data_IF_274828424978
#
_entry.id   IF_274828424978
#
_cell.length_a   1.000
_cell.length_b   1.000
_cell.length_c   1.000
_cell.angle_alpha   90.00
_cell.angle_beta   90.00
_cell.angle_gamma   90.00
#
_symmetry.space_group_name_H-M   'P 1'
#
loop_
_entity.id
_entity.type
_entity.pdbx_description
1 polymer ?
#
# COMPACT_ATOMS: atom_id res chain seq x y z
N UNK A 1 19.09 12.72 2.48
CA UNK A 1 17.38 12.51 2.03
C UNK A 1 17.24 11.27 2.47
N UNK A 2 16.41 11.06 3.21
CA UNK A 2 15.76 9.59 3.83
C UNK A 2 14.95 9.24 3.33
N UNK A 3 14.34 8.21 2.47
CA UNK A 3 13.29 7.88 1.34
C UNK A 3 12.84 6.64 1.58
N UNK A 4 11.55 6.72 2.02
CA UNK A 4 10.53 5.72 3.32
C UNK A 4 9.63 5.03 1.80
N UNK A 5 9.10 3.93 1.97
CA UNK A 5 8.40 3.15 1.40
C UNK A 5 7.60 2.60 1.99
N UNK A 6 6.34 2.63 1.56
CA UNK A 6 5.44 1.53 1.76
C UNK A 6 4.67 0.81 0.74
N UNK A 7 4.13 -0.43 0.88
CA UNK A 7 3.49 -1.21 0.10
C UNK A 7 2.24 -1.53 0.49
N UNK A 8 1.52 -1.71 -0.46
CA UNK A 8 0.48 -2.10 -0.81
C UNK A 8 -0.36 -2.69 -1.23
N UNK A 9 -1.59 -3.35 -1.44
CA UNK A 9 -2.71 -3.22 -2.37
C UNK A 9 -3.68 -1.94 -2.49
N UNK A 10 -3.90 -1.43 -1.15
CA UNK A 10 -4.71 -0.70 -1.31
C UNK A 10 -6.33 -1.23 -1.89
N UNK A 11 -6.79 -2.03 -1.41
CA UNK A 11 -7.98 -2.39 -1.84
C UNK A 11 -9.17 -2.73 -0.87
N UNK A 12 -9.79 -1.44 -0.55
CA UNK A 12 -9.54 -0.43 -1.04
C UNK A 12 -8.27 0.82 -0.19
N UNK A 13 -8.07 1.41 -0.43
CA UNK A 13 -7.38 2.80 0.32
C UNK A 13 -8.19 3.25 1.38
N UNK A 14 -7.76 3.39 2.88
CA UNK A 14 -8.72 3.42 4.10
C UNK A 14 -7.80 4.25 5.06
N UNK A 15 -8.37 4.93 6.01
CA UNK A 15 -7.81 5.63 6.85
C UNK A 15 -6.36 4.95 7.76
N UNK A 16 -6.96 3.45 8.12
CA UNK A 16 -5.32 2.74 8.48
C UNK A 16 -4.18 3.42 7.72
N UNK A 17 -4.49 2.45 6.44
CA UNK A 17 -3.23 2.73 5.41
C UNK A 17 -3.20 4.71 5.27
N UNK A 18 -3.98 5.59 5.77
CA UNK A 18 -3.83 6.82 5.79
C UNK A 18 -2.68 6.97 7.35
N UNK A 19 -3.06 6.26 8.21
CA UNK A 19 -2.45 6.76 9.46
C UNK A 19 -0.84 5.75 9.05
N UNK A 20 -0.86 4.88 8.46
CA UNK A 20 0.34 4.44 8.20
C UNK A 20 1.23 5.19 7.22
N UNK A 21 0.57 5.82 6.37
CA UNK A 21 2.02 7.14 5.58
C UNK A 21 1.73 8.14 6.13
N UNK A 22 0.60 8.93 6.91
CA UNK A 22 1.13 9.85 7.72
C UNK A 22 2.44 9.90 8.94
N UNK A 23 2.22 8.58 9.55
CA UNK A 23 3.75 8.47 10.41
C UNK A 23 4.86 8.12 9.43
N UNK A 24 5.03 7.36 8.35
CA UNK A 24 5.86 7.51 7.20
C UNK A 24 6.35 9.11 6.80
N UNK A 25 5.47 10.04 6.64
CA UNK A 25 5.78 11.12 6.18
C UNK A 25 6.47 12.17 7.38
N UNK A 26 6.47 11.86 8.45
CA UNK A 26 6.72 12.41 9.78
C UNK A 26 7.81 11.97 9.77
N UNK A 27 8.90 11.04 9.28
CA UNK A 27 10.39 10.06 9.71
C UNK A 27 10.82 9.77 8.49
N UNK A 28 10.60 10.60 7.02
CA UNK A 28 11.17 10.45 6.02
C UNK A 28 10.82 12.09 5.11
N UNK A 29 11.60 12.18 3.98
CA UNK A 29 12.22 13.02 3.13
C UNK A 29 11.13 13.15 1.65
N UNK A 30 11.21 11.91 1.54
CA UNK A 30 10.33 11.72 0.28
C UNK A 30 9.88 10.17 0.48
N UNK A 31 8.26 9.87 -0.09
CA UNK A 31 7.64 8.30 0.60
C UNK A 31 7.62 7.95 -0.73
N UNK A 32 7.63 7.03 -0.70
CA UNK A 32 7.27 6.22 -2.29
C UNK A 32 6.29 4.99 -1.82
N UNK A 33 5.15 5.29 -2.44
CA UNK A 33 4.19 4.41 -2.16
C UNK A 33 3.78 3.55 -3.07
N UNK A 34 4.00 2.20 -3.25
CA UNK A 34 3.88 0.84 -4.15
C UNK A 34 2.65 0.27 -4.31
N UNK A 35 2.07 0.84 -5.19
CA UNK A 35 0.73 -0.17 -5.16
C UNK A 35 0.82 -1.01 -6.19
N UNK A 36 1.06 -2.60 -5.67
CA UNK A 36 1.12 -3.56 -6.14
C UNK A 36 -0.32 -4.06 -6.71
N UNK A 37 -0.29 -4.43 -7.86
CA UNK A 37 -1.40 -4.63 -8.73
C UNK A 37 -1.40 -5.99 -9.31
N UNK A 38 -2.67 -6.93 -9.58
CA UNK A 38 -2.85 -7.33 -10.67
C UNK A 38 -4.00 -7.47 -11.20
N UNK A 39 -4.02 -7.96 -12.45
CA UNK A 39 -5.08 -7.92 -12.96
C UNK A 39 -6.57 -8.30 -13.06
N UNK A 40 -6.12 -9.85 -12.33
CA UNK A 40 -7.27 -10.43 -11.21
C UNK A 40 -7.85 -9.40 -10.39
N UNK A 41 -7.60 -8.51 -9.92
CA UNK A 41 -8.47 -7.69 -9.12
C UNK A 41 -9.32 -7.04 -9.08
N UNK A 42 -10.33 -7.00 -8.59
CA UNK A 42 -11.75 -6.48 -8.09
C UNK A 42 -11.63 -4.87 -8.40
N UNK A 43 -11.10 -4.38 -8.24
CA UNK A 43 -10.31 -2.92 -8.76
C UNK A 43 -8.66 -2.71 -9.40
N UNK A 44 -9.12 -2.25 -10.62
CA UNK A 44 -7.74 -1.76 -11.15
C UNK A 44 -6.88 -1.42 -10.43
N UNK A 45 -5.54 -1.36 -11.38
CA UNK A 45 -4.44 -0.41 -10.50
C UNK A 45 -4.02 0.78 -10.29
N UNK A 46 -4.79 1.62 -11.43
CA UNK A 46 -4.82 2.69 -12.04
C UNK A 46 -6.15 3.90 -11.00
N UNK A 47 -7.17 3.08 -11.11
CA UNK A 47 -7.86 3.50 -9.47
C UNK A 47 -7.19 3.77 -9.07
N UNK A 48 -6.62 2.70 -8.05
CA UNK A 48 -6.10 3.00 -6.45
C UNK A 48 -5.02 3.90 -6.61
N UNK A 49 -4.24 3.90 -7.92
CA UNK A 49 -2.96 4.73 -8.04
C UNK A 49 -3.59 6.12 -7.87
N UNK A 50 -4.85 6.42 -8.73
CA UNK A 50 -5.76 7.41 -8.43
C UNK A 50 -6.64 8.05 -7.32
N UNK A 51 -6.62 7.50 -6.28
CA UNK A 51 -6.98 7.22 -5.09
C UNK A 51 -5.63 7.90 -4.19
N UNK A 52 -4.56 7.72 -4.23
CA UNK A 52 -3.55 8.42 -3.69
C UNK A 52 -3.17 9.39 -4.38
N UNK A 53 -3.15 9.75 -5.87
CA UNK A 53 -3.08 10.59 -6.07
C UNK A 53 -3.88 11.64 -5.50
N UNK A 54 -5.42 11.64 -6.00
CA UNK A 54 -6.00 12.72 -5.54
C UNK A 54 -5.89 12.84 -3.50
N UNK A 55 -5.63 12.01 -2.94
CA UNK A 55 -5.76 12.21 -1.98
C UNK A 55 -4.08 12.79 -0.86
N UNK A 56 -3.40 13.11 -1.70
CA UNK A 56 -2.29 13.66 -1.44
C UNK A 56 -1.84 14.57 -2.39
N UNK A 57 -2.37 14.93 -3.30
CA UNK A 57 -2.15 16.10 -4.04
C UNK A 57 -1.70 17.50 -3.85
N UNK A 58 -1.98 17.73 -2.88
CA UNK A 58 -0.88 18.90 -1.88
C UNK A 58 0.41 18.55 -1.35
N UNK A 59 0.84 17.42 -1.31
CA UNK A 59 1.95 16.87 -0.38
C UNK A 59 2.95 15.74 -1.78
N UNK A 60 4.21 17.03 -2.09
CA UNK A 60 5.48 16.76 -2.73
C UNK A 60 6.05 15.59 -2.45
N UNK A 61 5.95 14.96 -1.45
CA UNK A 61 6.73 14.37 -0.56
C UNK A 61 6.10 12.84 -1.09
N UNK A 62 4.90 12.56 -1.20
CA UNK A 62 4.43 11.60 -1.31
C UNK A 62 4.21 10.99 -3.33
N UNK A 63 4.82 9.72 -3.29
CA UNK A 63 5.06 9.72 -4.72
C UNK A 63 4.45 7.84 -4.89
N UNK A 64 3.24 7.97 -5.81
CA UNK A 64 2.71 6.68 -5.68
C UNK A 64 3.00 6.18 -6.88
N UNK A 65 3.67 5.03 -6.97
CA UNK A 65 4.38 4.37 -8.20
C UNK A 65 3.29 2.58 -8.20
N UNK A 66 2.49 2.57 -9.08
CA UNK A 66 1.84 1.16 -9.70
C UNK A 66 3.01 0.42 -10.29
N UNK A 67 3.10 -1.14 -9.66
CA UNK A 67 3.56 -1.69 -9.89
C UNK A 67 2.84 -2.94 -10.36
N UNK A 68 2.48 -3.42 -11.49
CA UNK A 68 1.29 -4.32 -12.27
C UNK A 68 2.43 -5.54 -12.10
N UNK A 69 1.92 -6.62 -11.75
CA UNK A 69 2.73 -7.91 -11.29
C UNK A 69 1.84 -9.50 -11.39
N UNK A 70 2.32 -10.20 -12.55
CA UNK A 70 1.69 -11.17 -13.10
C UNK A 70 1.52 -12.13 -11.95
N UNK A 71 0.66 -12.64 -11.29
CA UNK A 71 0.48 -13.47 -10.12
C UNK A 71 0.94 -15.00 -10.46
N UNK A 72 0.95 -15.41 -11.50
CA UNK A 72 2.14 -16.45 -12.07
C UNK A 72 3.43 -16.51 -11.68
N UNK A 73 4.02 -15.21 -11.67
CA UNK A 73 5.42 -14.50 -11.22
C UNK A 73 5.48 -14.48 -10.01
N UNK A 74 4.09 -13.68 -8.92
CA UNK A 74 4.25 -13.56 -7.70
C UNK A 74 3.14 -14.23 -6.94
N UNK A 75 3.25 -15.58 -6.87
CA UNK A 75 2.18 -16.42 -6.49
C UNK A 75 1.56 -16.22 -4.78
N UNK A 76 0.26 -15.63 -4.94
CA UNK A 76 -0.15 -15.43 -3.94
C UNK A 76 -0.63 -15.93 -2.89
N UNK A 77 -0.74 -17.49 -3.75
CA UNK A 77 -1.46 -18.59 -2.70
C UNK A 77 -0.37 -19.31 -2.42
N UNK A 78 -0.17 -19.75 -1.01
CA UNK A 78 0.72 -21.15 -1.23
C UNK A 78 2.20 -20.71 -0.80
N UNK A 79 2.78 -19.57 -1.06
CA UNK A 79 4.13 -18.74 -0.81
C UNK A 79 4.49 -18.62 0.33
N UNK A 80 5.60 -18.78 0.86
CA UNK A 80 5.99 -17.84 2.48
C UNK A 80 6.13 -16.44 2.26
N UNK A 81 5.54 -16.15 3.31
CA UNK A 81 5.94 -14.42 3.38
C UNK A 81 7.15 -13.81 3.65
N UNK A 82 8.10 -15.28 3.30
CA UNK A 82 9.32 -14.40 3.24
C UNK A 82 10.01 -14.50 1.88
N UNK A 83 9.73 -15.51 1.04
CA UNK A 83 9.85 -16.20 -0.23
C UNK A 83 9.20 -14.80 -0.97
N UNK A 84 8.04 -14.40 -0.63
CA UNK A 84 6.99 -13.48 -1.22
C UNK A 84 7.98 -12.24 -1.21
N UNK A 85 7.92 -11.83 0.38
CA UNK A 85 9.35 -10.77 0.57
C UNK A 85 10.91 -10.25 -0.49
N UNK A 86 11.27 -11.66 -0.92
CA UNK A 86 12.38 -11.78 -1.06
C UNK A 86 12.24 -11.57 -3.27
N UNK A 87 11.19 -12.07 -3.29
CA UNK A 87 10.68 -11.81 -4.89
C UNK A 87 10.76 -9.99 -5.27
N UNK A 88 9.90 -9.47 -4.35
CA UNK A 88 9.33 -8.34 -4.26
C UNK A 88 10.78 -7.34 -3.75
N UNK A 89 11.28 -8.11 -3.41
CA UNK A 89 12.55 -6.98 -2.82
C UNK A 89 13.63 -7.07 -3.81
N UNK A 90 13.90 -7.96 -5.10
CA UNK A 90 14.24 -7.97 -6.24
C UNK A 90 13.77 -7.68 -7.28
N UNK A 91 12.43 -7.21 -7.31
CA UNK A 91 11.99 -6.55 -8.30
C UNK A 91 12.39 -5.10 -8.00
N UNK A 92 11.93 -4.81 -6.90
CA UNK A 92 11.86 -2.84 -6.51
C UNK A 92 13.28 -2.70 -6.51
N UNK A 93 14.70 -3.09 -5.94
CA UNK A 93 15.94 -3.03 -6.58
C UNK A 93 15.97 -2.61 -7.93
N UNK A 94 15.31 -3.47 -9.49
CA UNK A 94 15.67 -2.80 -10.32
C UNK A 94 14.72 -1.86 -11.29
N UNK A 95 13.79 -1.39 -10.04
CA UNK A 95 12.54 -0.90 -10.74
C UNK A 95 12.00 0.56 -9.66
N UNK A 96 12.75 1.02 -9.18
CA UNK A 96 12.92 1.92 -7.87
C UNK A 96 14.00 2.38 -7.33
N UNK A 97 14.54 4.00 -6.98
CA UNK A 97 15.69 4.54 -6.55
C UNK A 97 15.76 3.16 -5.19
N UNK A 98 16.72 3.56 -4.78
CA UNK A 98 17.03 3.49 -3.12
C UNK A 98 16.38 3.54 -1.94
N UNK A 99 15.81 2.82 -1.14
CA UNK A 99 14.77 3.08 -0.03
C UNK A 99 16.16 3.02 0.94
N UNK A 100 15.79 3.77 2.22
CA UNK A 100 16.66 3.79 3.12
C UNK A 100 15.88 3.14 4.21
N UNK A 101 14.00 3.19 4.33
CA UNK A 101 13.61 2.32 5.67
C UNK A 101 12.08 1.84 4.42
N UNK A 102 11.39 0.93 5.21
CA UNK A 102 10.41 0.68 4.93
C UNK A 102 9.70 0.90 5.96
N UNK A 103 8.23 1.34 6.00
CA UNK A 103 7.30 1.08 7.33
C UNK A 103 6.06 0.47 6.70
N UNK A 104 5.90 -0.96 7.57
CA UNK A 104 5.13 -1.49 7.38
C UNK A 104 4.39 -1.90 8.44
N UNK A 105 3.02 -2.29 8.80
CA UNK A 105 2.27 -2.62 9.56
C UNK A 105 1.95 -3.85 9.82
N UNK A 106 2.92 -4.70 9.53
CA UNK A 106 2.35 -6.57 9.39
C UNK A 106 4.59 -6.79 9.56
N UNK A 107 4.22 -8.06 9.77
CA UNK A 107 5.71 -9.06 9.62
C UNK A 107 6.52 -8.68 8.34
N UNK A 108 6.28 -8.67 7.10
CA UNK A 108 6.48 -8.65 6.27
C UNK A 108 7.66 -7.35 6.06
N UNK A 109 7.25 -6.47 6.48
CA UNK A 109 8.36 -5.80 6.65
C UNK A 109 9.63 -5.94 7.05
N UNK A 110 9.65 -6.74 7.99
CA UNK A 110 10.96 -6.73 8.50
C UNK A 110 11.69 -7.92 7.24
N UNK A 111 11.20 -8.77 6.76
CA UNK A 111 11.87 -9.74 5.81
C UNK A 111 11.78 -8.93 4.53
N UNK A 112 11.19 -7.72 4.38
CA UNK A 112 11.69 -6.87 2.99
C UNK A 112 12.93 -5.99 3.52
N UNK A 113 13.02 -5.69 4.55
CA UNK A 113 14.18 -4.49 4.81
C UNK A 113 15.15 -5.05 4.63
N UNK A 114 15.53 -7.23 4.89
CA UNK A 114 16.75 -7.58 4.99
C UNK A 114 16.92 -7.62 3.26
N UNK A 115 15.95 -7.72 2.90
CA UNK A 115 15.99 -7.98 1.29
C UNK A 115 16.48 -6.53 0.49
N UNK A 116 15.93 -5.63 1.07
CA UNK A 116 16.28 -4.36 0.59
C UNK A 116 17.10 -3.83 1.03
N UNK A 117 18.25 -4.34 1.61
CA UNK A 117 19.04 -3.59 2.95
C UNK A 117 18.48 -2.18 3.48
N UNK A 118 17.62 -1.94 3.97
CA UNK A 118 17.17 -1.09 4.32
C UNK A 118 16.89 -0.83 6.02
N UNK A 119 16.19 0.06 6.42
CA UNK A 119 15.35 0.31 7.89
C UNK A 119 14.26 -0.14 7.99
N UNK A 120 14.04 -1.44 9.25
CA UNK A 120 12.51 -1.71 8.77
C UNK A 120 11.44 -0.74 10.42
N UNK A 121 10.76 -0.29 9.60
CA UNK A 121 9.92 0.35 11.23
C UNK A 121 8.58 -0.63 10.83
N UNK A 122 8.05 -1.00 11.61
CA UNK A 122 6.91 -1.24 11.96
C UNK A 122 5.82 -0.77 12.79
N UNK A 123 4.91 -0.45 12.10
CA UNK A 123 3.83 0.49 13.07
C UNK A 123 2.51 -0.45 13.18
N UNK A 124 1.81 -0.72 14.22
CA UNK A 124 0.83 -1.69 14.17
C UNK A 124 -1.14 -0.87 14.11
N UNK A 125 -0.50 0.56 14.70
CA UNK A 125 -1.59 1.04 14.75
C UNK A 125 -2.78 1.32 13.98
N UNK A 126 -2.63 1.11 12.26
CA UNK A 126 -3.45 0.99 11.37
C UNK A 126 -4.52 -0.06 11.68
N UNK A 127 -4.05 -0.88 12.27
CA UNK A 127 -4.77 -2.42 12.44
C UNK A 127 -5.97 -2.02 13.50
N UNK A 128 -5.58 -1.23 14.30
CA UNK A 128 -6.58 -0.52 15.24
C UNK A 128 -7.38 0.85 14.57
N UNK A 129 -6.96 1.30 13.89
CA UNK A 129 -8.24 2.30 13.42
C UNK A 129 -9.49 2.25 12.48
N UNK A 130 -8.73 0.35 11.87
CA UNK A 130 -9.66 -0.51 10.37
C UNK A 130 -9.43 -1.79 11.36
N UNK A 131 -10.27 -2.06 12.23
CA UNK A 131 -10.47 -3.71 12.83
C UNK A 131 -11.38 -4.62 11.65
N UNK A 132 -11.44 -4.00 10.59
CA UNK A 132 -11.83 -4.57 9.45
C UNK A 132 -11.26 -4.98 8.52
N UNK A 133 -11.28 -6.28 7.88
CA UNK A 133 -10.87 -6.79 6.98
C UNK A 133 -11.10 -5.79 5.64
N UNK A 134 -10.30 -5.63 4.69
CA UNK A 134 -10.28 -4.89 3.43
C UNK A 134 -11.42 -5.52 2.37
N UNK A 135 -11.64 -6.38 2.48
CA UNK A 135 -12.83 -7.29 1.86
C UNK A 135 -14.36 -6.91 2.24
N UNK A 136 -14.54 -6.86 3.05
CA UNK A 136 -15.28 -6.36 3.60
C UNK A 136 -16.01 -5.14 3.22
N UNK A 137 -14.81 -3.83 3.37
CA UNK A 137 -14.95 -3.12 3.33
C UNK A 137 -15.70 -3.28 1.56
N UNK A 138 -14.90 -4.24 0.79
CA UNK A 138 -15.52 -4.36 -0.47
C UNK A 138 -16.70 -4.87 -0.65
N UNK A 139 -17.20 -5.68 0.04
CA UNK A 139 -18.30 -6.08 0.33
C UNK A 139 -19.99 -5.51 0.14
N UNK A 140 -19.33 -4.57 1.46
CA UNK A 140 -20.35 -3.67 2.27
C UNK A 140 -20.00 -2.41 2.05
N UNK A 141 -19.70 -1.72 1.40
CA UNK A 141 -19.04 -0.27 1.19
C UNK A 141 -19.86 0.87 1.83
N UNK A 142 -21.06 0.89 1.96
CA UNK A 142 -21.60 1.45 2.82
C UNK A 142 -22.17 2.04 4.38
N UNK A 143 -21.08 0.41 4.41
CA UNK A 143 -21.41 0.78 6.06
C UNK A 143 -19.94 1.14 6.40
N UNK A 144 -18.90 0.75 5.37
CA UNK A 144 -17.67 1.37 6.11
C UNK A 144 -17.17 2.83 5.45
N UNK A 145 -18.37 3.72 4.80
CA UNK A 145 -17.71 5.05 4.54
C UNK A 145 -16.92 5.78 4.94
N UNK A 146 -17.42 5.85 6.43
CA UNK A 146 -16.57 6.54 7.85
C UNK A 146 -15.13 5.98 7.64
N UNK A 147 -14.58 4.81 7.13
CA UNK A 147 -13.33 4.44 7.02
C UNK A 147 -12.08 5.01 5.72
N UNK A 148 -12.87 5.43 4.75
CA UNK A 148 -12.69 5.52 3.74
C UNK A 148 -11.77 7.42 3.25
N UNK A 149 -11.41 7.61 2.48
CA UNK A 149 -11.20 8.78 1.90
C UNK A 149 -11.61 9.10 1.04
N UNK A 150 -12.15 10.53 0.95
CA UNK A 150 -13.35 11.03 0.08
C UNK A 150 -12.89 10.60 -1.37
N UNK A 151 -11.79 10.92 -1.69
CA UNK A 151 -11.40 10.29 -3.26
C UNK A 151 -12.15 8.48 -3.32
N UNK A 152 -11.80 7.77 -2.33
CA UNK A 152 -12.54 6.44 -2.61
C UNK A 152 -13.85 6.41 -2.51
N UNK A 153 -15.01 7.52 -1.55
CA UNK A 153 -15.85 7.18 -1.46
C UNK A 153 -16.58 7.67 -2.65
N UNK A 154 -16.18 8.15 -2.95
CA UNK A 154 -16.71 8.68 -4.90
C UNK A 154 -16.36 7.80 -5.63
N UNK A 155 -16.01 6.87 -5.94
CA UNK A 155 -15.60 5.35 -6.33
C UNK A 155 -16.71 4.65 -5.94
N UNK A 156 -17.50 4.54 -4.88
CA UNK A 156 -18.14 3.41 -4.67
C UNK A 156 -19.95 3.86 -5.25
N UNK A 157 -19.54 5.64 -4.57
CA UNK A 157 -20.95 6.41 -4.93
C UNK A 157 -21.55 5.85 -6.34
N UNK A 158 -20.95 6.46 -7.35
CA UNK A 158 -20.51 6.14 -8.41
C UNK A 158 -21.29 5.08 -9.13
N UNK A 159 -21.13 3.74 -8.03
CA UNK A 159 -21.35 2.41 -8.72
C UNK A 159 -22.45 2.03 -7.96
N UNK A 160 -23.08 2.79 -7.55
CA UNK A 160 -24.31 2.39 -6.23
C UNK A 160 -25.66 3.02 -7.29
N UNK A 161 -25.82 3.47 -8.53
CA UNK A 161 -26.75 4.48 -9.31
C UNK A 161 -26.52 2.60 -10.32
#
# INVERSE_FOLDING_TARGET
MKRGLIIGKFLPLHIGHMALIGYALEHCDELMIVIGASDDEPIPGDVRLNWLDKTYADNDKVKPVLLNYDEAILPGAGESIENMSRLWASYLKKNVPHIDVIFASEAYGAYMSRFLDCESVIYEEPCKVVPVAAARIREEPNLYLHLLPEAVKEYYQDRGK
#
